data_IF_831327610819
#
_entry.id   IF_831327610819
#
_cell.length_a   1.000
_cell.length_b   1.000
_cell.length_c   1.000
_cell.angle_alpha   90.00
_cell.angle_beta   90.00
_cell.angle_gamma   90.00
#
_symmetry.space_group_name_H-M   'P 1'
#
loop_
_entity.id
_entity.type
_entity.pdbx_description
1 polymer ?
#
# COMPACT_ATOMS: atom_id res chain seq x y z
N UNK A 1 17.85 29.76 -5.69
CA UNK A 1 16.42 29.41 -4.76
C UNK A 1 17.18 30.27 -3.71
N UNK A 2 16.14 31.17 -2.65
CA UNK A 2 16.36 30.79 -1.35
C UNK A 2 15.62 29.71 -0.71
N UNK A 3 16.87 28.53 -0.13
CA UNK A 3 16.27 27.77 0.73
C UNK A 3 15.44 27.89 1.54
N UNK A 4 14.31 27.93 2.16
CA UNK A 4 13.62 27.83 2.92
C UNK A 4 14.18 27.48 4.23
N UNK A 5 14.25 28.42 4.88
CA UNK A 5 14.96 27.80 6.61
C UNK A 5 14.07 27.06 7.53
N UNK A 6 13.09 26.52 6.91
CA UNK A 6 12.04 25.86 7.60
C UNK A 6 11.85 24.53 6.63
N UNK A 7 12.47 24.59 5.77
CA UNK A 7 12.96 22.91 4.71
C UNK A 7 14.45 22.43 4.99
N UNK A 8 15.04 23.61 5.43
CA UNK A 8 16.29 23.32 5.84
C UNK A 8 16.05 22.84 7.49
N UNK A 9 15.40 23.53 8.33
CA UNK A 9 15.32 22.84 9.58
C UNK A 9 14.21 21.39 10.03
N UNK A 10 13.52 20.98 8.83
CA UNK A 10 12.72 19.86 8.60
C UNK A 10 14.07 18.35 8.35
N UNK A 11 14.69 19.09 7.61
CA UNK A 11 15.20 18.09 6.59
C UNK A 11 16.57 17.72 7.82
N UNK A 12 17.04 18.83 8.32
CA UNK A 12 17.43 18.39 9.70
C UNK A 12 17.19 17.67 10.97
N UNK A 13 16.03 17.96 11.27
CA UNK A 13 15.35 17.34 12.23
C UNK A 13 15.19 15.53 11.78
N UNK A 14 14.90 15.23 10.58
CA UNK A 14 14.79 14.47 10.24
C UNK A 14 15.90 13.36 10.24
N UNK A 15 17.59 14.33 9.88
CA UNK A 15 18.82 13.73 9.76
C UNK A 15 19.11 13.50 11.08
N UNK A 16 18.64 13.65 11.84
CA UNK A 16 18.90 13.88 13.78
C UNK A 16 17.86 12.55 13.94
N UNK A 17 16.83 12.49 13.48
CA UNK A 17 15.71 11.32 14.00
C UNK A 17 16.51 10.31 13.27
N UNK A 18 17.09 9.99 12.11
CA UNK A 18 18.01 8.63 11.57
C UNK A 18 19.17 8.62 12.30
N UNK A 19 19.88 9.20 12.14
CA UNK A 19 21.05 9.00 12.53
C UNK A 19 21.26 8.62 13.71
N UNK A 20 20.07 9.35 15.08
CA UNK A 20 20.33 8.82 16.92
C UNK A 20 20.06 7.77 17.26
N UNK A 21 19.57 6.58 16.25
CA UNK A 21 18.95 5.45 16.36
C UNK A 21 17.75 5.29 17.12
N UNK A 22 17.04 6.76 17.28
CA UNK A 22 15.89 6.50 17.89
C UNK A 22 14.67 5.46 17.48
N UNK A 23 13.67 4.90 18.73
CA UNK A 23 12.66 4.08 18.27
C UNK A 23 11.55 4.76 18.43
N UNK A 24 10.27 3.87 18.11
CA UNK A 24 9.07 4.46 18.18
C UNK A 24 8.77 4.53 19.62
N UNK A 25 8.49 5.90 20.39
CA UNK A 25 8.00 6.11 21.46
C UNK A 25 8.97 7.18 22.16
N UNK A 26 10.27 7.38 21.63
CA UNK A 26 11.38 8.25 22.19
C UNK A 26 11.17 9.86 22.06
N UNK A 27 11.76 9.92 22.65
CA UNK A 27 11.47 11.47 22.74
C UNK A 27 12.23 12.12 21.75
N UNK A 28 12.35 13.24 21.39
CA UNK A 28 12.89 14.18 20.18
C UNK A 28 12.97 15.36 20.77
N UNK A 29 14.50 15.98 20.72
CA UNK A 29 14.97 17.15 21.34
C UNK A 29 13.83 18.27 21.38
N UNK A 30 13.68 19.21 22.48
CA UNK A 30 12.87 19.95 22.64
C UNK A 30 12.87 21.29 21.95
N UNK A 31 11.88 22.05 21.74
CA UNK A 31 12.09 23.41 21.00
C UNK A 31 13.00 24.25 21.16
N UNK A 32 13.25 24.22 21.84
CA UNK A 32 14.80 25.29 22.61
C UNK A 32 16.07 24.58 22.09
N UNK A 33 16.29 22.92 22.47
CA UNK A 33 17.62 22.17 22.25
C UNK A 33 17.37 22.06 20.73
N UNK A 34 16.54 22.42 20.00
CA UNK A 34 16.11 22.06 18.10
C UNK A 34 16.73 23.76 18.19
N UNK A 35 16.39 24.90 18.44
CA UNK A 35 16.85 26.10 17.99
C UNK A 35 18.27 26.32 18.30
N UNK A 36 18.79 25.59 19.57
CA UNK A 36 19.94 26.13 19.41
C UNK A 36 21.23 24.94 18.45
N UNK A 37 20.41 23.77 18.93
CA UNK A 37 21.26 22.88 17.55
C UNK A 37 21.28 22.99 16.40
N UNK A 38 20.25 24.05 15.53
CA UNK A 38 20.06 23.99 14.03
C UNK A 38 20.50 25.73 13.92
N UNK A 39 20.51 26.64 15.19
CA UNK A 39 20.71 27.94 14.90
C UNK A 39 19.46 29.26 14.13
N UNK A 40 18.32 28.51 14.22
CA UNK A 40 17.06 29.05 13.93
C UNK A 40 16.56 29.39 14.97
N UNK A 41 15.27 30.22 14.36
CA UNK A 41 14.38 30.97 15.57
C UNK A 41 13.24 29.82 15.58
N UNK A 42 12.49 30.46 16.45
CA UNK A 42 11.37 29.30 16.77
C UNK A 42 10.33 29.11 16.28
N UNK A 43 9.88 30.18 15.59
CA UNK A 43 9.38 30.12 14.45
C UNK A 43 9.39 28.83 13.44
N UNK A 44 10.81 29.13 13.03
CA UNK A 44 11.07 27.88 12.00
C UNK A 44 11.01 26.76 12.63
N UNK A 45 11.55 26.50 13.64
CA UNK A 45 11.29 25.26 14.25
C UNK A 45 9.84 24.63 14.49
N UNK A 46 9.23 25.31 14.99
CA UNK A 46 7.47 24.97 14.99
C UNK A 46 7.07 24.60 14.16
N UNK A 47 7.16 25.35 12.56
CA UNK A 47 6.95 25.30 11.60
C UNK A 47 7.60 23.83 10.54
N UNK A 48 8.63 23.61 11.34
CA UNK A 48 8.89 22.41 11.08
C UNK A 48 8.54 20.84 11.67
N UNK A 49 8.53 21.37 12.95
CA UNK A 49 7.82 20.58 13.50
C UNK A 49 6.33 20.08 13.48
N UNK A 50 5.39 20.95 13.11
CA UNK A 50 4.12 20.65 12.76
C UNK A 50 3.86 19.57 11.43
N UNK A 51 5.31 20.45 10.53
CA UNK A 51 4.93 19.46 9.30
C UNK A 51 5.18 18.15 9.55
N UNK A 52 6.37 17.70 10.67
CA UNK A 52 6.51 16.43 10.87
C UNK A 52 5.19 15.59 11.66
N UNK A 53 4.65 16.23 12.52
CA UNK A 53 3.48 16.02 12.95
C UNK A 53 2.69 15.60 12.29
N UNK A 54 2.20 16.34 10.67
CA UNK A 54 1.41 16.54 10.14
C UNK A 54 1.14 14.92 9.29
N UNK A 55 2.52 14.83 8.88
CA UNK A 55 2.72 13.30 8.00
C UNK A 55 3.33 12.36 8.99
N UNK A 56 2.50 12.33 10.23
CA UNK A 56 2.50 11.32 11.34
C UNK A 56 3.87 10.85 11.90
N UNK A 57 4.95 11.38 11.83
CA UNK A 57 6.65 10.61 12.13
C UNK A 57 6.48 11.02 13.48
N UNK A 58 6.11 12.10 13.84
CA UNK A 58 6.43 12.75 15.53
C UNK A 58 4.77 12.61 15.78
N UNK A 59 4.81 12.96 17.61
CA UNK A 59 3.18 13.13 17.91
C UNK A 59 3.96 14.48 18.62
N UNK A 60 2.66 15.18 19.27
CA UNK A 60 3.09 16.82 20.48
C UNK A 60 1.97 16.10 21.55
N UNK A 61 2.79 15.70 22.57
CA UNK A 61 2.05 15.45 24.15
C UNK A 61 2.03 16.56 24.93
N UNK A 62 1.04 17.16 25.33
CA UNK A 62 0.72 18.32 25.97
C UNK A 62 2.03 18.47 27.93
N UNK A 63 2.30 19.72 27.18
CA UNK A 63 3.38 19.31 28.54
C UNK A 63 4.51 18.63 28.50
N UNK A 64 5.16 17.71 27.42
CA UNK A 64 5.49 16.59 27.46
C UNK A 64 6.90 17.02 26.19
N UNK A 65 6.50 17.75 25.21
CA UNK A 65 7.18 17.88 23.96
C UNK A 65 6.66 16.90 23.22
N UNK A 66 7.62 16.46 22.06
CA UNK A 66 7.63 15.47 20.89
C UNK A 66 8.11 14.20 20.76
N UNK A 67 7.37 13.18 19.98
CA UNK A 67 7.97 11.88 20.37
C UNK A 67 7.62 11.26 19.26
N UNK A 68 8.46 10.24 18.73
CA UNK A 68 8.40 9.74 17.37
C UNK A 68 7.62 8.90 17.68
N UNK A 69 6.76 8.56 16.45
CA UNK A 69 5.75 7.62 16.18
C UNK A 69 6.16 6.46 15.72
N UNK A 70 5.49 5.23 15.68
CA UNK A 70 5.73 4.01 14.49
C UNK A 70 5.37 4.56 13.50
N UNK A 71 6.51 4.66 12.75
CA UNK A 71 6.30 5.39 11.12
C UNK A 71 5.64 4.52 10.53
N UNK A 72 4.27 4.18 10.17
CA UNK A 72 3.20 3.61 9.38
C UNK A 72 3.38 4.37 8.01
N UNK A 73 4.16 3.68 7.23
CA UNK A 73 4.09 4.21 5.60
C UNK A 73 2.44 4.78 5.29
N UNK A 74 1.60 3.76 5.80
CA UNK A 74 0.30 3.40 5.33
C UNK A 74 -0.70 5.06 5.68
N UNK A 75 -0.17 5.76 7.14
CA UNK A 75 -0.66 6.82 7.29
C UNK A 75 -0.46 8.24 6.32
N UNK A 76 0.41 8.19 5.70
CA UNK A 76 1.47 9.27 4.60
C UNK A 76 0.62 8.80 3.12
N UNK A 77 0.65 7.57 2.99
CA UNK A 77 -0.13 7.24 1.62
C UNK A 77 -1.03 7.39 1.47
N UNK A 78 -2.22 7.12 2.89
CA UNK A 78 -3.57 7.21 3.01
C UNK A 78 -3.97 8.71 2.62
N UNK A 79 -3.08 9.45 2.99
CA UNK A 79 -3.33 11.11 2.54
C UNK A 79 -3.41 11.09 0.51
N UNK A 80 -2.73 10.01 0.35
CA UNK A 80 -2.69 10.64 -1.52
C UNK A 80 -4.11 9.78 -1.81
N UNK A 81 -4.83 8.64 -1.08
CA UNK A 81 -5.76 8.37 -1.25
C UNK A 81 -7.51 9.09 -1.86
N UNK A 82 -7.77 10.10 -1.54
CA UNK A 82 -8.39 11.32 -2.15
C UNK A 82 -8.16 11.81 -3.59
N UNK A 83 -6.59 11.65 -3.69
CA UNK A 83 -6.36 11.98 -5.08
C UNK A 83 -6.38 11.18 -6.04
N UNK A 84 -6.39 10.00 -5.77
CA UNK A 84 -6.17 9.03 -6.76
C UNK A 84 -7.66 8.86 -6.72
N UNK A 85 -8.48 8.70 -6.23
CA UNK A 85 -9.44 8.66 -7.08
C UNK A 85 -10.23 9.42 -7.39
N UNK A 86 -9.77 10.34 -7.85
CA UNK A 86 -10.64 11.74 -8.49
C UNK A 86 -10.28 11.64 -10.44
N UNK A 87 -9.61 10.38 -10.96
CA UNK A 87 -9.71 10.64 -12.18
C UNK A 87 -9.66 8.97 -12.34
N UNK A 88 -11.11 9.11 -13.53
CA UNK A 88 -11.40 7.67 -14.31
C UNK A 88 -10.30 7.14 -15.14
N UNK A 89 -8.70 7.65 -15.20
CA UNK A 89 -7.73 7.08 -15.86
C UNK A 89 -6.81 6.23 -14.85
N UNK A 90 -7.13 6.16 -13.56
CA UNK A 90 -6.02 5.72 -12.38
C UNK A 90 -6.65 4.56 -12.32
N UNK A 91 -7.26 3.85 -12.87
CA UNK A 91 -7.64 2.54 -12.65
C UNK A 91 -6.83 1.85 -13.84
N UNK A 92 -6.50 1.76 -14.68
CA UNK A 92 -5.53 1.12 -15.70
C UNK A 92 -4.06 1.20 -15.09
N UNK A 93 -3.60 2.81 -14.69
CA UNK A 93 -2.58 3.47 -13.71
C UNK A 93 -2.06 2.57 -12.93
N UNK A 94 -3.42 2.07 -11.95
CA UNK A 94 -2.97 1.47 -10.32
C UNK A 94 -3.28 -0.01 -10.95
N UNK A 95 -3.93 -0.52 -11.96
CA UNK A 95 -3.51 -2.46 -12.28
C UNK A 95 -2.30 -2.12 -12.61
N UNK A 96 -1.79 -1.67 -13.70
CA UNK A 96 0.04 -1.03 -13.82
C UNK A 96 0.82 -1.30 -12.89
N UNK A 97 0.62 -0.65 -12.06
CA UNK A 97 1.13 -0.53 -10.43
C UNK A 97 1.05 -2.16 -10.02
N UNK A 98 -0.36 -2.33 -9.80
CA UNK A 98 -0.37 -3.62 -9.23
C UNK A 98 0.55 -4.78 -9.45
N UNK A 99 0.94 -4.79 -10.91
CA UNK A 99 1.62 -5.62 -12.13
C UNK A 99 2.83 -5.76 -11.37
N UNK A 100 3.66 -4.49 -11.28
CA UNK A 100 4.48 -4.80 -10.50
C UNK A 100 5.21 -5.25 -9.26
N UNK A 101 4.20 -4.49 -8.52
CA UNK A 101 4.59 -5.36 -6.55
C UNK A 101 3.85 -5.91 -6.54
N UNK A 102 2.79 -6.92 -7.03
CA UNK A 102 2.25 -8.27 -6.68
C UNK A 102 2.90 -9.24 -6.89
N UNK A 103 3.37 -8.47 -8.63
CA UNK A 103 4.50 -10.14 -8.88
C UNK A 103 5.63 -10.30 -8.05
N UNK A 104 6.06 -9.16 -7.51
CA UNK A 104 7.49 -9.12 -6.67
C UNK A 104 6.76 -9.78 -5.28
N UNK A 105 5.88 -9.22 -4.90
CA UNK A 105 5.51 -9.58 -3.77
C UNK A 105 5.34 -11.68 -3.49
N UNK A 106 4.56 -11.94 -4.81
CA UNK A 106 4.32 -13.64 -5.01
C UNK A 106 5.97 -14.12 -4.95
N UNK A 107 6.99 -13.62 -5.69
CA UNK A 107 8.49 -14.06 -6.07
C UNK A 107 8.84 -13.94 -4.59
N UNK A 108 8.93 -12.86 -3.25
CA UNK A 108 9.43 -13.14 -2.10
C UNK A 108 8.29 -13.99 -1.31
N UNK A 109 7.50 -14.01 -1.17
CA UNK A 109 6.74 -15.01 -0.76
C UNK A 109 6.85 -16.59 -0.79
N UNK A 110 7.18 -16.74 -2.43
CA UNK A 110 7.59 -18.18 -2.41
C UNK A 110 8.56 -18.63 -1.97
N UNK A 111 9.59 -17.61 -1.25
CA UNK A 111 10.82 -17.82 -0.76
C UNK A 111 10.73 -17.40 0.77
N UNK A 112 10.06 -16.66 1.36
CA UNK A 112 9.87 -16.56 2.46
C UNK A 112 8.58 -16.70 3.27
N UNK A 113 7.76 -17.07 2.88
CA UNK A 113 6.43 -17.81 3.13
C UNK A 113 7.02 -19.09 4.15
N UNK A 114 6.13 -18.55 5.56
CA UNK A 114 5.62 -19.77 6.42
C UNK A 114 4.48 -20.46 6.84
N UNK A 115 4.74 -21.32 7.34
CA UNK A 115 3.13 -22.14 7.40
C UNK A 115 1.92 -21.08 7.55
N UNK A 116 2.05 -20.22 8.92
CA UNK A 116 1.13 -19.88 8.91
C UNK A 116 0.55 -18.62 7.85
N UNK A 117 1.58 -17.90 6.94
CA UNK A 117 1.20 -17.66 5.78
C UNK A 117 0.72 -18.16 4.82
N UNK A 118 1.38 -19.56 5.03
CA UNK A 118 0.46 -20.53 3.74
C UNK A 118 -1.35 -21.30 4.33
N UNK A 119 -1.18 -21.34 5.49
CA UNK A 119 -2.43 -21.04 5.96
C UNK A 119 -3.77 -20.18 6.13
N UNK A 120 -3.36 -19.10 5.85
CA UNK A 120 -3.57 -18.19 5.59
C UNK A 120 -4.27 -17.90 3.80
N UNK A 121 -3.11 -17.82 3.47
CA UNK A 121 -3.65 -17.66 2.08
C UNK A 121 -4.51 -18.64 1.10
N UNK A 122 -4.57 -19.91 2.22
CA UNK A 122 -5.20 -21.01 1.62
C UNK A 122 -6.84 -20.86 2.28
N UNK A 123 -7.15 -20.12 3.62
CA UNK A 123 -8.24 -20.09 4.16
C UNK A 123 -8.88 -18.78 3.38
N UNK A 124 -8.58 -17.71 2.73
CA UNK A 124 -9.20 -16.61 1.86
C UNK A 124 -9.50 -17.72 0.33
N UNK A 125 -8.03 -18.15 -0.21
CA UNK A 125 -9.16 -19.18 -1.70
C UNK A 125 -10.25 -20.02 -1.13
N UNK A 126 -9.59 -20.60 0.02
CA UNK A 126 -11.57 -21.24 0.36
C UNK A 126 -13.14 -20.65 0.35
N UNK A 127 -12.41 -19.65 1.46
CA UNK A 127 -13.70 -18.37 1.34
C UNK A 127 -14.16 -18.04 0.09
N UNK A 128 -13.16 -17.88 -0.73
CA UNK A 128 -13.63 -17.01 -1.99
C UNK A 128 -14.32 -18.31 -2.89
N UNK A 129 -14.17 -19.48 -2.47
CA UNK A 129 -14.45 -20.45 -3.94
C UNK A 129 -16.08 -20.75 -2.73
N UNK A 130 -15.97 -21.09 -1.42
CA UNK A 130 -17.69 -21.59 -0.95
C UNK A 130 -18.72 -20.07 -0.96
N UNK A 131 -17.51 -18.85 -1.65
CA UNK A 131 -18.87 -17.38 -1.45
C UNK A 131 -18.75 -17.36 -2.74
N UNK A 132 -18.43 -18.31 -4.12
CA UNK A 132 -18.46 -17.73 -5.33
C UNK A 132 -19.63 -17.35 -6.09
N UNK A 133 -21.09 -17.36 -5.30
CA UNK A 133 -22.03 -16.83 -5.72
C UNK A 133 -22.46 -15.67 -5.36
N UNK A 134 -21.43 -15.05 -4.12
CA UNK A 134 -21.70 -13.55 -3.64
C UNK A 134 -20.49 -12.60 -3.93
N UNK A 135 -21.30 -12.19 -4.67
CA UNK A 135 -19.61 -10.98 -5.33
C UNK A 135 -18.96 -9.86 -4.14
N UNK A 136 -19.71 -9.37 -3.66
CA UNK A 136 -19.15 -8.73 -2.26
C UNK A 136 -18.26 -9.63 -1.62
N UNK A 137 -18.50 -10.83 -1.01
CA UNK A 137 -17.46 -11.57 -0.50
C UNK A 137 -16.79 -12.27 -1.03
N UNK A 138 -16.48 -12.33 -2.42
CA UNK A 138 -15.13 -12.83 -3.15
C UNK A 138 -14.63 -11.52 -3.98
N UNK A 139 -14.90 -10.78 -3.76
CA UNK A 139 -13.98 -9.42 -3.85
C UNK A 139 -13.43 -9.19 -3.17
N UNK A 140 -14.13 -9.13 -1.32
CA UNK A 140 -13.25 -9.23 -0.29
C UNK A 140 -11.91 -10.56 -0.32
N UNK A 141 -12.32 -11.86 -0.53
CA UNK A 141 -12.04 -12.34 -0.15
C UNK A 141 -10.90 -12.78 -0.93
N UNK A 142 -10.67 -12.18 -2.67
CA UNK A 142 -9.63 -12.11 -3.41
C UNK A 142 -8.79 -11.02 -3.32
N UNK A 143 -9.23 -9.40 -2.44
CA UNK A 143 -8.14 -8.72 -2.10
C UNK A 143 -7.51 -9.10 -0.59
N UNK A 144 -8.22 -10.31 0.25
CA UNK A 144 -7.40 -10.48 1.14
C UNK A 144 -6.48 -11.65 1.02
N UNK A 145 -6.29 -12.61 -0.54
CA UNK A 145 -5.80 -13.27 -0.41
C UNK A 145 -4.11 -12.47 -0.93
N UNK A 146 -4.74 -11.53 -1.76
CA UNK A 146 -3.47 -10.71 -2.55
C UNK A 146 -2.73 -10.62 -1.32
N UNK A 147 -3.88 -9.56 -0.56
CA UNK A 147 -2.68 -9.15 0.90
C UNK A 147 -1.73 -9.76 1.97
N UNK A 148 -2.72 -11.20 1.83
CA UNK A 148 -1.66 -12.35 2.29
C UNK A 148 -0.32 -12.95 1.81
N UNK A 149 -0.57 -12.84 0.04
CA UNK A 149 0.49 -13.04 -0.43
C UNK A 149 1.65 -11.79 -0.08
N UNK A 150 0.92 -10.75 0.22
CA UNK A 150 1.91 -9.44 0.32
C UNK A 150 2.68 -9.45 1.46
N UNK A 151 1.70 -9.89 2.44
CA UNK A 151 2.45 -10.26 3.98
C UNK A 151 3.49 -11.18 4.17
N UNK A 152 3.13 -12.46 3.09
CA UNK A 152 3.61 -13.68 3.17
C UNK A 152 5.27 -13.42 2.36
N UNK A 153 5.11 -12.37 1.88
CA UNK A 153 6.66 -11.78 1.19
C UNK A 153 7.80 -11.49 2.37
N UNK A 154 7.43 -10.94 3.69
CA UNK A 154 7.96 -10.54 5.15
C UNK A 154 8.41 -8.69 4.31
N UNK A 155 8.07 -8.64 3.01
CA UNK A 155 8.80 -7.40 2.97
C UNK A 155 7.26 -5.90 3.62
N UNK A 156 8.09 -5.29 4.72
CA UNK A 156 7.00 -4.52 5.32
C UNK A 156 6.55 -3.17 4.38
N UNK A 157 7.61 -3.12 3.34
CA UNK A 157 6.82 -1.90 2.03
C UNK A 157 6.04 -2.26 1.29
N UNK A 158 6.21 -3.67 0.65
CA UNK A 158 4.73 -4.40 0.29
C UNK A 158 3.92 -4.05 0.82
N UNK A 159 3.97 -4.85 1.76
CA UNK A 159 2.76 -4.96 2.88
C UNK A 159 1.87 -4.28 2.92
N UNK A 160 2.37 -2.62 3.26
CA UNK A 160 1.82 -1.34 3.79
C UNK A 160 1.57 -0.89 2.72
N UNK A 161 2.42 -0.47 1.06
CA UNK A 161 1.59 -0.61 0.04
C UNK A 161 0.03 -0.88 -0.72
N UNK A 162 0.55 -2.62 -0.20
CA UNK A 162 -0.72 -3.01 -0.75
C UNK A 162 -1.57 -2.90 0.45
N UNK A 163 -1.64 -2.75 1.64
CA UNK A 163 -2.78 -2.32 1.87
C UNK A 163 -3.69 -1.16 1.41
N UNK A 164 -3.22 0.11 0.77
CA UNK A 164 -3.57 0.93 0.66
C UNK A 164 -4.18 0.66 -0.66
N UNK A 165 -3.70 -0.10 -1.83
CA UNK A 165 -4.06 -0.55 -2.88
C UNK A 165 -5.30 -1.09 -2.73
N UNK A 166 -5.36 -2.11 -1.57
CA UNK A 166 -6.61 -2.71 -1.19
C UNK A 166 -8.02 -1.45 -0.90
N UNK A 167 -7.73 -0.75 -0.26
CA UNK A 167 -8.81 0.22 -0.23
C UNK A 167 -9.21 0.55 -1.00
N UNK A 168 -8.44 1.51 -2.14
CA UNK A 168 -8.63 1.84 -3.52
C UNK A 168 -9.70 0.85 -3.84
N UNK A 169 -8.88 -0.26 -4.27
CA UNK A 169 -9.64 -1.93 -5.08
C UNK A 169 -10.90 -2.08 -4.96
N UNK A 170 -11.16 -2.04 -3.67
CA UNK A 170 -12.31 -2.88 -3.08
C UNK A 170 -13.51 -2.75 -3.46
N UNK A 171 -13.89 -1.16 -3.21
CA UNK A 171 -15.40 -0.62 -3.51
C UNK A 171 -15.41 -0.83 -5.93
N UNK A 172 -14.01 -0.48 -6.34
CA UNK A 172 -14.34 -1.75 -7.96
C UNK A 172 -14.74 -2.38 -7.72
N UNK A 173 -13.97 -3.13 -7.70
CA UNK A 173 -13.85 -4.75 -7.60
C UNK A 173 -15.14 -5.84 -7.51
N UNK A 174 -16.17 -5.05 -6.87
CA UNK A 174 -17.16 -5.98 -6.49
C UNK A 174 -18.12 -5.88 -8.05
N UNK A 175 -18.06 -4.81 -8.58
CA UNK A 175 -19.09 -4.51 -10.09
C UNK A 175 -18.16 -5.01 -11.04
N UNK A 176 -16.53 -5.02 -11.15
CA UNK A 176 -15.82 -5.36 -11.95
C UNK A 176 -15.88 -7.34 -11.86
N UNK A 177 -15.91 -8.21 -10.77
CA UNK A 177 -16.17 -9.45 -10.77
C UNK A 177 -17.06 -9.63 -11.22
N UNK A 178 -18.71 -9.10 -11.16
CA UNK A 178 -20.04 -9.61 -11.43
C UNK A 178 -19.85 -9.13 -12.53
N UNK A 179 -19.35 -8.35 -13.62
CA UNK A 179 -19.43 -7.86 -14.77
C UNK A 179 -18.41 -9.11 -15.85
N UNK A 180 -16.93 -9.65 -15.22
CA UNK A 180 -15.93 -10.24 -15.47
C UNK A 180 -16.02 -11.62 -15.34
N UNK A 181 -16.78 -12.36 -14.03
CA UNK A 181 -16.58 -13.53 -14.02
C UNK A 181 -15.77 -13.87 -12.83
N UNK A 182 -15.31 -14.69 -12.03
CA UNK A 182 -14.81 -15.07 -11.05
C UNK A 182 -13.60 -16.70 -11.04
N UNK A 183 -14.61 -16.90 -11.87
CA UNK A 183 -13.35 -18.51 -12.60
C UNK A 183 -12.64 -18.37 -12.38
N UNK A 184 -11.73 -17.61 -13.44
CA UNK A 184 -10.36 -17.16 -14.18
C UNK A 184 -9.70 -16.90 -12.88
N UNK A 185 -9.85 -15.56 -12.48
CA UNK A 185 -9.70 -15.08 -10.94
C UNK A 185 -9.42 -16.50 -10.01
N UNK A 186 -9.77 -16.93 -9.93
CA UNK A 186 -10.03 -18.17 -8.64
C UNK A 186 -8.77 -19.23 -9.40
N UNK A 187 -9.00 -19.69 -10.96
CA UNK A 187 -7.96 -20.38 -11.48
C UNK A 187 -6.19 -20.12 -10.99
N UNK A 188 -6.32 -18.42 -11.24
CA UNK A 188 -4.75 -18.20 -11.08
C UNK A 188 -4.41 -17.92 -9.86
N UNK A 189 -5.45 -17.69 -8.67
CA UNK A 189 -5.20 -17.39 -7.25
C UNK A 189 -4.55 -18.78 -7.11
N UNK A 190 -4.94 -19.79 -7.34
CA UNK A 190 -4.75 -21.46 -6.87
C UNK A 190 -3.63 -21.52 -7.95
N UNK A 191 -2.85 -21.02 -8.55
CA UNK A 191 -1.42 -21.93 -9.29
C UNK A 191 -0.36 -20.48 -8.43
N UNK A 192 -1.04 -19.43 -8.24
CA UNK A 192 0.05 -18.93 -7.49
C UNK A 192 0.06 -19.38 -6.04
N UNK A 193 -0.74 -19.50 -5.13
CA UNK A 193 -0.93 -20.35 -4.18
C UNK A 193 0.34 -21.66 -4.11
N UNK A 194 0.29 -22.55 -5.41
CA UNK A 194 0.81 -23.48 -5.27
C UNK A 194 2.48 -23.64 -5.46
N UNK A 195 2.57 -22.40 -6.61
CA UNK A 195 4.04 -22.21 -7.09
C UNK A 195 4.80 -21.68 -5.09
N UNK A 196 3.96 -21.03 -4.51
CA UNK A 196 4.34 -20.24 -3.28
C UNK A 196 4.33 -21.80 -2.24
N UNK A 197 3.72 -22.43 -2.43
CA UNK A 197 4.00 -23.55 -1.64
C UNK A 197 5.27 -24.48 -1.92
N UNK A 198 5.24 -24.71 -3.41
CA UNK A 198 6.41 -25.60 -3.91
C UNK A 198 7.59 -24.52 -4.24
N UNK A 199 7.95 -23.35 -3.42
CA UNK A 199 8.88 -22.45 -3.48
C UNK A 199 9.20 -21.92 -4.45
N UNK A 200 8.60 -21.83 -6.12
CA UNK A 200 8.91 -21.83 -7.19
C UNK A 200 8.53 -20.27 -7.22
N UNK A 201 10.14 -19.50 -6.80
CA UNK A 201 9.04 -17.89 -7.35
C UNK A 201 9.36 -17.64 -8.23
N UNK A 202 9.68 -17.57 -9.32
CA UNK A 202 9.87 -17.20 -11.01
C UNK A 202 8.15 -17.89 -11.04
N UNK A 203 7.98 -18.87 -10.97
CA UNK A 203 6.05 -19.32 -11.59
C UNK A 203 5.24 -18.83 -10.48
N UNK A 204 5.79 -18.31 -9.36
CA UNK A 204 4.74 -17.58 -8.17
C UNK A 204 4.37 -15.89 -8.34
N UNK A 205 5.45 -15.09 -9.26
CA UNK A 205 5.40 -14.32 -10.13
C UNK A 205 5.05 -13.89 -11.56
N UNK A 206 5.28 -15.44 -12.03
CA UNK A 206 4.79 -15.18 -13.49
C UNK A 206 2.81 -15.58 -13.49
N UNK A 207 2.62 -16.30 -12.44
CA UNK A 207 1.45 -16.46 -12.13
C UNK A 207 0.63 -14.91 -11.72
N UNK A 208 0.96 -14.71 -10.86
CA UNK A 208 0.76 -13.41 -10.80
C UNK A 208 0.83 -12.03 -11.68
N UNK A 209 1.78 -12.05 -12.10
CA UNK A 209 1.72 -11.03 -13.11
C UNK A 209 0.84 -11.56 -14.79
N UNK A 210 1.22 -12.78 -14.99
CA UNK A 210 -0.29 -12.96 -16.09
C UNK A 210 -2.08 -12.83 -15.28
N UNK A 211 -1.98 -13.00 -14.08
CA UNK A 211 -3.45 -12.97 -13.96
C UNK A 211 -3.74 -11.26 -13.99
N UNK A 212 -2.56 -10.48 -13.18
CA UNK A 212 -2.55 -8.64 -13.19
C UNK A 212 -3.08 -8.59 -14.59
N UNK A 213 -2.24 -9.18 -15.92
CA UNK A 213 -2.43 -8.78 -17.08
C UNK A 213 -4.16 -9.38 -17.71
N UNK A 214 -4.48 -10.37 -17.22
CA UNK A 214 -6.00 -10.47 -17.89
C UNK A 214 -6.66 -9.40 -17.04
N UNK A 215 -6.75 -9.17 -15.81
CA UNK A 215 -7.66 -7.80 -14.94
C UNK A 215 -7.35 -6.54 -15.94
N UNK A 216 -5.92 -6.41 -16.23
CA UNK A 216 -5.70 -5.08 -17.06
C UNK A 216 -6.47 -5.13 -18.67
N UNK A 217 -6.30 -5.89 -19.07
CA UNK A 217 -7.15 -6.12 -20.48
C UNK A 217 -8.41 -5.97 -20.12
N UNK A 218 -9.10 -6.56 -19.56
CA UNK A 218 -10.41 -6.09 -18.56
C UNK A 218 -10.94 -5.02 -19.03
N UNK A 219 -10.21 -4.39 -17.68
CA UNK A 219 -10.33 -2.53 -17.30
C UNK A 219 -10.12 -1.80 -18.72
N UNK A 220 -9.15 -2.05 -19.47
CA UNK A 220 -8.80 -0.93 -20.87
C UNK A 220 -9.88 -1.35 -21.46
N UNK A 221 -11.14 -2.44 -21.87
CA UNK A 221 -12.00 -2.88 -22.67
C UNK A 221 -13.00 -2.09 -21.87
N UNK A 222 -13.31 -2.49 -20.90
CA UNK A 222 -14.58 -1.38 -19.68
C UNK A 222 -14.66 0.40 -20.27
N UNK A 223 -13.17 0.65 -19.72
CA UNK A 223 -12.87 2.49 -20.14
C UNK A 223 -13.28 3.15 -21.70
N UNK A 224 -12.75 1.59 -22.48
CA UNK A 224 -13.44 1.70 -24.02
C UNK A 224 -14.23 2.20 -24.19
N UNK A 225 -15.42 1.32 -23.62
CA UNK A 225 -16.94 0.73 -23.68
C UNK A 225 -17.76 2.59 -23.27
N UNK A 226 -17.13 2.87 -22.22
CA UNK A 226 -17.58 4.34 -21.33
C UNK A 226 -17.57 5.33 -22.50
N UNK A 227 -16.30 5.16 -22.67
CA UNK A 227 -15.92 6.33 -23.68
C UNK A 227 -16.41 6.47 -25.24
N UNK A 228 -17.21 5.38 -25.51
CA UNK A 228 -17.68 5.20 -27.04
C UNK A 228 -19.38 5.88 -26.62
N UNK A 229 -20.09 5.39 -25.51
CA UNK A 229 -21.25 5.53 -24.88
C UNK A 229 -21.27 7.08 -24.50
N UNK A 230 -20.72 8.00 -24.40
CA UNK A 230 -20.65 9.03 -23.57
C UNK A 230 -21.15 9.88 -24.91
N UNK A 231 -22.46 10.64 -24.61
CA UNK A 231 -22.54 11.56 -25.74
C UNK A 231 -21.57 12.67 -25.63
N UNK A 232 -21.30 12.93 -27.51
CA UNK A 232 -20.66 13.98 -27.88
C UNK A 232 -21.39 15.27 -27.64
N UNK A 233 -21.09 15.87 -26.75
CA UNK A 233 -21.43 17.31 -26.40
C UNK A 233 -20.66 18.89 -27.55
#
# INVERSE_FOLDING_TARGET
>A
MRSNLCDEAYNSIIGYITSSGLVSGDKIPSESQLMDMLNVGRNTIRAALNRLTAIGLIESRQGEGYFLRDVNVSIFLNSLIPVLLFSSGDLIALTEFRIGVESQAAYLAAKNADEVDLKEMNKYLKLAFENIDNESMFAKCDMDFHLAVAKASKNKILYQLFEIIKTLYTVWLVDFVANHGKEKSDHFHNKVYQAIVDRDAEKASDYMKNHLYDVLHKVEMDVRHERSDAPTL
#
